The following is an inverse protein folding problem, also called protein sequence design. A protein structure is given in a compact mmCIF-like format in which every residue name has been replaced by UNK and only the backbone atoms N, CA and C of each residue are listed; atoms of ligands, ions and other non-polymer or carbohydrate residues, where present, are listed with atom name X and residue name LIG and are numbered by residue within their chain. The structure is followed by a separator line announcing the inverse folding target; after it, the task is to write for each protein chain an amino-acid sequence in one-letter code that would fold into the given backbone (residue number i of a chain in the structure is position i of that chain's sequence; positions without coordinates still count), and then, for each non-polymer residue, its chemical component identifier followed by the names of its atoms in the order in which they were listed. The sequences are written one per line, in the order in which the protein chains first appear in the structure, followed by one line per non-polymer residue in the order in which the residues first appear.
data_IF_664818359255
#
_entry.id   IF_664818359255
#
_cell.length_a   1.000
_cell.length_b   1.000
_cell.length_c   1.000
_cell.angle_alpha   90.00
_cell.angle_beta   90.00
_cell.angle_gamma   90.00
#
_symmetry.space_group_name_H-M   'P 1'
#
loop_
_entity.id
_entity.type
_entity.pdbx_description
1 polymer ?
#
# COMPACT_ATOMS: atom_id res chain seq x y z
N UNK A 1 -8.95 13.81 8.07
CA UNK A 1 -9.22 13.57 6.09
C UNK A 1 -9.80 14.66 5.57
N UNK A 2 -10.31 15.44 6.21
CA UNK A 2 -10.96 17.01 5.69
C UNK A 2 -9.96 17.72 5.29
N UNK A 3 -9.06 18.09 5.98
CA UNK A 3 -7.86 18.92 5.30
C UNK A 3 -6.82 18.57 4.45
N UNK A 4 -6.88 17.23 4.42
CA UNK A 4 -5.80 16.54 2.80
C UNK A 4 -7.16 16.48 1.62
N UNK A 5 -8.31 16.20 1.82
CA UNK A 5 -9.31 16.72 0.88
C UNK A 5 -9.50 18.18 0.12
N UNK A 6 -9.13 18.84 1.30
CA UNK A 6 -8.99 20.83 1.04
C UNK A 6 -8.08 21.38 0.79
N UNK A 7 -6.61 20.64 0.89
CA UNK A 7 -5.26 20.69 0.32
C UNK A 7 -5.20 20.23 -1.16
N UNK A 8 -5.75 19.23 -1.41
CA UNK A 8 -5.57 18.60 -2.76
C UNK A 8 -6.57 18.13 -3.54
N UNK A 9 -6.97 18.97 -4.58
CA UNK A 9 -7.76 17.89 -5.40
C UNK A 9 -8.18 16.74 -5.77
N UNK A 10 -8.37 15.82 -4.70
CA UNK A 10 -8.21 14.14 -4.73
C UNK A 10 -9.63 13.88 -5.43
N UNK A 11 -9.02 13.12 -7.04
CA UNK A 11 -10.11 12.54 -7.88
C UNK A 11 -10.62 11.37 -7.71
N UNK A 12 -9.99 10.31 -6.82
CA UNK A 12 -9.97 9.07 -6.59
C UNK A 12 -8.93 8.59 -5.43
N UNK A 13 -9.87 8.05 -5.00
CA UNK A 13 -9.01 7.09 -3.53
C UNK A 13 -8.97 5.52 -4.17
N UNK A 14 -7.82 4.96 -3.92
CA UNK A 14 -7.62 3.91 -4.17
C UNK A 14 -7.95 3.09 -2.17
N UNK A 15 -8.59 2.10 -2.16
CA UNK A 15 -8.54 1.66 -0.90
C UNK A 15 -8.33 0.12 -1.29
N UNK A 16 -7.05 -0.18 -0.26
CA UNK A 16 -6.81 -1.91 -0.58
C UNK A 16 -8.07 -2.97 0.12
N UNK A 17 -8.29 -4.06 -0.47
CA UNK A 17 -9.07 -4.95 0.44
C UNK A 17 -8.63 -5.84 1.57
N UNK A 18 -8.13 -5.02 2.22
CA UNK A 18 -7.44 -5.90 3.62
C UNK A 18 -9.00 -6.07 5.01
N UNK A 19 -9.02 -6.70 5.98
CA UNK A 19 -9.29 -6.99 7.08
C UNK A 19 -10.91 -6.10 7.05
N UNK A 20 -10.25 -4.81 7.04
CA UNK A 20 -11.27 -3.24 7.70
C UNK A 20 -11.61 -2.67 6.47
N UNK A 21 -11.35 -2.90 4.91
CA UNK A 21 -12.02 -2.14 4.20
C UNK A 21 -13.14 -2.10 4.21
N UNK A 22 -14.31 -2.71 4.57
CA UNK A 22 -15.59 -2.33 4.73
C UNK A 22 -15.75 -0.82 5.31
N UNK A 23 -15.06 -1.06 6.79
CA UNK A 23 -15.44 -0.01 7.73
C UNK A 23 -14.98 1.45 7.40
N UNK A 24 -13.84 1.02 6.75
CA UNK A 24 -13.18 2.21 5.93
C UNK A 24 -13.88 2.50 4.60
N UNK A 25 -14.30 1.95 4.16
CA UNK A 25 -15.58 2.71 2.97
C UNK A 25 -16.90 3.03 3.21
N UNK A 26 -17.22 2.38 4.27
CA UNK A 26 -18.66 3.08 4.77
C UNK A 26 -18.12 4.79 5.72
N UNK A 27 -16.74 5.27 6.35
CA UNK A 27 -16.77 6.14 6.49
C UNK A 27 -16.13 7.06 5.35
N UNK A 28 -15.75 6.11 4.07
CA UNK A 28 -15.63 6.98 2.62
C UNK A 28 -16.92 7.02 1.73
N UNK A 29 -17.81 6.86 2.43
CA UNK A 29 -18.90 6.83 1.25
C UNK A 29 -20.15 8.40 1.51
N UNK A 30 -19.64 9.24 2.64
CA UNK A 30 -19.66 10.89 3.11
C UNK A 30 -18.94 11.62 1.94
N UNK A 31 -17.99 10.94 1.30
CA UNK A 31 -16.90 11.84 0.27
C UNK A 31 -17.29 11.98 -0.97
N UNK A 32 -17.45 12.85 -1.65
CA UNK A 32 -17.94 12.60 -2.84
C UNK A 32 -17.19 12.32 -3.77
N UNK A 33 -16.08 11.66 -3.36
CA UNK A 33 -15.08 11.02 -4.68
C UNK A 33 -14.82 9.46 -4.68
N UNK A 34 -14.81 9.02 -6.28
CA UNK A 34 -14.89 7.59 -6.68
C UNK A 34 -13.76 6.72 -5.32
N UNK A 35 -14.23 5.98 -4.56
CA UNK A 35 -13.38 4.88 -4.16
C UNK A 35 -13.26 3.24 -4.67
N UNK A 36 -11.85 2.85 -5.40
CA UNK A 36 -11.65 1.71 -6.09
C UNK A 36 -11.36 0.97 -5.01
N UNK A 37 -11.94 -0.38 -5.01
CA UNK A 37 -11.53 -1.50 -4.11
C UNK A 37 -10.28 -2.56 -4.82
N UNK A 38 -9.29 -1.99 -4.51
CA UNK A 38 -7.87 -3.02 -5.21
C UNK A 38 -7.72 -3.93 -4.37
N UNK A 39 -7.90 -5.08 -5.04
CA UNK A 39 -7.49 -6.44 -4.26
C UNK A 39 -5.98 -6.84 -3.67
N UNK A 40 -6.05 -6.66 -2.71
CA UNK A 40 -4.38 -6.86 -2.17
C UNK A 40 -3.53 -7.93 -1.77
N UNK A 41 -4.04 -9.21 -2.89
CA UNK A 41 -3.65 -10.56 -2.98
C UNK A 41 -1.91 -10.66 -3.10
N UNK A 42 -1.25 -10.64 -2.61
CA UNK A 42 0.30 -10.64 -2.57
C UNK A 42 0.90 -9.13 -2.14
N UNK A 43 0.36 -8.18 -1.48
CA UNK A 43 0.68 -6.98 -1.31
C UNK A 43 2.26 -7.08 -0.46
N UNK A 44 2.04 -8.20 1.26
CA UNK A 44 2.78 -8.60 1.78
C UNK A 44 4.64 -8.50 1.38
N UNK A 45 4.69 -9.50 0.65
CA UNK A 45 5.72 -10.04 -0.29
C UNK A 45 6.41 -9.53 -1.33
N UNK A 46 5.41 -8.66 -2.09
CA UNK A 46 6.18 -7.62 -3.07
C UNK A 46 6.23 -6.01 -2.05
N UNK A 47 5.82 -6.21 -1.58
CA UNK A 47 6.08 -4.37 -0.40
C UNK A 47 7.66 -5.29 0.22
N UNK A 48 7.88 -6.55 0.68
CA UNK A 48 9.01 -6.90 1.27
C UNK A 48 10.10 -6.83 0.36
N UNK A 49 10.46 -7.03 -0.80
CA UNK A 49 10.65 -7.31 -1.93
C UNK A 49 11.12 -6.06 -2.49
N UNK A 50 10.53 -4.73 -2.48
CA UNK A 50 10.38 -3.44 -2.87
C UNK A 50 11.65 -2.78 -1.63
N UNK A 51 11.26 -3.61 -0.46
CA UNK A 51 11.89 -2.78 0.62
C UNK A 51 13.07 -3.34 0.64
N UNK A 52 13.76 -4.43 0.30
CA UNK A 52 14.98 -5.03 0.47
C UNK A 52 15.86 -4.40 -1.01
N UNK A 53 14.79 -4.12 -2.28
CA UNK A 53 15.29 -3.12 -3.20
C UNK A 53 15.95 -2.39 -2.82
N UNK A 54 15.39 -1.37 -2.01
CA UNK A 54 15.35 0.33 -1.52
C UNK A 54 16.30 -0.19 -0.30
N UNK A 55 16.68 -1.04 0.52
CA UNK A 55 17.43 -1.22 1.96
C UNK A 55 18.05 -2.97 1.77
N UNK A 56 18.77 -2.69 0.76
CA UNK A 56 19.77 -3.92 0.51
C UNK A 56 20.03 -5.00 1.76
N UNK A 57 20.23 -5.68 2.00
CA UNK A 57 20.79 -6.71 3.24
C UNK A 57 22.35 -6.44 3.17
N UNK A 58 22.68 -6.13 4.51
CA UNK A 58 24.56 -5.62 4.67
C UNK A 58 24.64 -6.83 5.66
N UNK A 59 25.94 -7.28 5.53
CA UNK A 59 26.60 -8.37 6.20
C UNK A 59 26.29 -9.21 6.89
N UNK A 60 26.24 -10.50 7.37
CA UNK A 60 25.63 -11.24 7.65
C UNK A 60 24.33 -11.78 7.15
N UNK A 61 23.31 -10.45 7.63
CA UNK A 61 22.13 -10.53 6.39
C UNK A 61 22.24 -10.93 5.09
N UNK A 62 23.19 -10.87 4.22
CA UNK A 62 23.74 -10.73 2.67
C UNK A 62 23.85 -12.83 2.50
N UNK A 63 23.76 -13.40 3.41
CA UNK A 63 24.26 -14.71 3.50
C UNK A 63 22.48 -15.86 3.52
N UNK A 64 21.40 -14.87 3.81
CA UNK A 64 20.21 -15.51 4.29
C UNK A 64 19.66 -14.67 3.13
N UNK A 65 18.91 -16.00 2.55
CA UNK A 65 17.42 -16.27 1.11
C UNK A 65 16.71 -15.01 1.88
N UNK A 66 16.42 -13.97 0.69
CA UNK A 66 15.13 -12.39 1.64
C UNK A 66 14.21 -12.83 1.84
N UNK A 67 13.77 -14.25 1.64
CA UNK A 67 12.20 -14.70 2.13
C UNK A 67 12.55 -15.40 3.51
N UNK A 68 13.58 -15.22 4.34
CA UNK A 68 13.91 -15.41 5.12
C UNK A 68 13.72 -14.73 6.25
N UNK A 69 14.14 -13.35 5.96
CA UNK A 69 14.79 -11.70 6.17
C UNK A 69 13.52 -11.10 6.59
N UNK A 70 13.42 -11.13 7.97
CA UNK A 70 12.28 -10.21 8.65
C UNK A 70 12.38 -8.45 8.14
N UNK A 71 11.78 -7.54 7.60
CA UNK A 71 12.04 -6.09 7.65
C UNK A 71 12.02 -5.88 9.11
N UNK A 72 13.15 -5.05 9.48
CA UNK A 72 13.68 -4.16 10.88
C UNK A 72 12.33 -2.93 10.73
N UNK A 73 11.74 -2.71 9.90
CA UNK A 73 11.02 -1.60 10.12
C UNK A 73 9.09 -2.07 9.42
N UNK A 74 8.51 -1.18 9.52
CA UNK A 74 7.23 -1.35 9.22
C UNK A 74 7.36 -1.17 7.53
N UNK A 75 6.39 -2.30 6.69
CA UNK A 75 6.44 -2.11 5.64
C UNK A 75 5.12 -1.75 4.78
N UNK A 76 4.12 -1.25 5.91
CA UNK A 76 2.82 -0.46 5.54
C UNK A 76 2.76 0.66 4.02
N UNK A 77 3.77 1.29 4.54
CA UNK A 77 3.80 2.57 3.73
C UNK A 77 4.36 1.72 2.07
N UNK A 78 4.86 1.16 1.71
CA UNK A 78 5.33 0.09 0.91
C UNK A 78 4.23 -0.27 0.32
N UNK A 79 2.70 -1.35 1.14
CA UNK A 79 1.51 -1.49 0.48
C UNK A 79 0.89 -0.36 0.03
N UNK A 80 0.93 0.75 0.50
CA UNK A 80 -0.31 1.90 0.01
C UNK A 80 0.44 2.58 -1.35
N UNK A 81 1.82 2.41 -1.67
CA UNK A 81 2.55 2.66 -2.85
C UNK A 81 1.81 1.51 -3.80
N UNK A 82 2.17 0.46 -3.63
CA UNK A 82 1.70 -0.76 -4.34
C UNK A 82 0.54 -0.90 -4.98
N UNK A 83 -0.70 -0.38 -3.99
CA UNK A 83 -1.80 0.06 -4.15
C UNK A 83 -2.48 1.06 -5.14
N UNK A 84 -1.69 1.87 -4.95
CA UNK A 84 -1.41 3.39 -5.46
C UNK A 84 -1.11 2.44 -7.08
N UNK A 85 0.27 2.11 -7.17
CA UNK A 85 0.31 1.76 -8.51
C UNK A 85 -0.65 0.88 -9.57
N UNK A 86 -0.90 -0.20 -8.68
CA UNK A 86 -2.00 -1.33 -9.39
C UNK A 86 -3.03 -0.29 -9.40
N UNK A 87 -3.52 1.23 -8.86
CA UNK A 87 -4.51 1.99 -9.72
C UNK A 87 -4.34 2.82 -10.79
N UNK A 88 -3.13 2.67 -11.02
CA UNK A 88 -2.93 3.34 -12.16
C UNK A 88 -2.75 2.34 -12.88
N UNK A 89 -2.50 1.44 -12.69
CA UNK A 89 -2.25 1.00 -13.95
C UNK A 89 -3.94 -0.18 -14.39
N UNK A 90 -4.52 -0.03 -13.55
CA UNK A 90 -5.96 -0.69 -13.71
C UNK A 90 -6.98 0.58 -14.72
N UNK A 91 -6.36 1.76 -14.33
CA UNK A 91 -6.86 3.24 -14.54
C UNK A 91 -6.70 3.76 -16.01
N UNK A 92 -5.35 2.85 -16.30
CA UNK A 92 -5.19 3.44 -17.75
C UNK A 92 -5.54 3.29 -19.08
#
# INVERSE_FOLDING_TARGET
MSQLLENYKVRAIALGRGTHASAVAQMLSSVNVPVHLIDEHETTWRARALYFADHPPRGWRRLIPLGLLLPPRPIDDYAAVLIARRFLEETR
#
